data_IF_443321714252
#
_entry.id   IF_443321714252
#
_cell.length_a   1.000
_cell.length_b   1.000
_cell.length_c   1.000
_cell.angle_alpha   90.00
_cell.angle_beta   90.00
_cell.angle_gamma   90.00
#
_symmetry.space_group_name_H-M   'P 1'
#
loop_
_entity.id
_entity.type
_entity.pdbx_description
1 polymer ?
#
# COMPACT_ATOMS: atom_id res chain seq x y z
N UNK A 1 -15.10 -9.60 -28.22
CA UNK A 1 -15.36 -9.49 -26.48
C UNK A 1 -13.72 -9.64 -26.03
N UNK A 2 -13.10 -10.76 -26.45
CA UNK A 2 -11.61 -10.59 -25.89
C UNK A 2 -10.75 -9.31 -26.32
N UNK A 3 -10.81 -9.06 -27.63
CA UNK A 3 -10.13 -7.99 -27.84
C UNK A 3 -10.79 -6.60 -27.39
N UNK A 4 -11.92 -6.83 -26.52
CA UNK A 4 -12.73 -5.33 -25.88
C UNK A 4 -11.96 -5.46 -24.57
N UNK A 5 -11.72 -6.38 -23.90
CA UNK A 5 -11.35 -7.09 -22.68
C UNK A 5 -9.57 -6.72 -22.76
N UNK A 6 -8.88 -6.81 -24.03
CA UNK A 6 -7.29 -6.81 -24.06
C UNK A 6 -6.78 -5.28 -24.48
N UNK A 7 -8.04 -4.38 -24.80
CA UNK A 7 -7.60 -3.05 -25.23
C UNK A 7 -7.63 -2.35 -23.57
N UNK A 8 -8.78 -2.48 -22.70
CA UNK A 8 -9.01 -2.33 -21.59
C UNK A 8 -8.31 -2.62 -20.87
N UNK A 9 -7.26 -3.32 -20.81
CA UNK A 9 -6.52 -3.70 -19.85
C UNK A 9 -5.14 -2.97 -20.22
N UNK A 10 -4.76 -3.37 -21.94
CA UNK A 10 -3.57 -2.42 -22.25
C UNK A 10 -3.77 -0.74 -22.34
N UNK A 11 -4.89 0.08 -21.80
CA UNK A 11 -5.15 1.36 -21.69
C UNK A 11 -4.43 1.12 -20.11
N UNK A 12 -5.38 0.26 -19.45
CA UNK A 12 -4.68 0.51 -17.94
C UNK A 12 -3.40 0.28 -17.43
N UNK A 13 -2.93 -0.63 -18.15
CA UNK A 13 -1.33 -0.97 -18.45
C UNK A 13 -0.43 0.85 -18.99
N UNK A 14 -0.55 1.33 -19.67
CA UNK A 14 -0.49 2.02 -20.84
C UNK A 14 -0.19 3.44 -19.94
N UNK A 15 -1.60 3.69 -19.26
CA UNK A 15 -1.61 5.28 -18.39
C UNK A 15 -1.38 4.35 -16.94
N UNK A 16 -1.05 3.74 -16.29
CA UNK A 16 -0.13 3.43 -14.73
C UNK A 16 -1.65 2.80 -13.98
N UNK A 17 -2.79 2.71 -14.34
CA UNK A 17 -4.55 2.80 -13.82
C UNK A 17 -4.13 1.39 -12.89
N UNK A 18 -4.38 1.67 -11.60
CA UNK A 18 -4.43 0.74 -11.11
C UNK A 18 -5.67 -0.06 -10.98
N UNK A 19 -6.92 0.61 -11.10
CA UNK A 19 -8.01 -0.17 -11.10
C UNK A 19 -9.51 0.70 -12.54
N UNK A 20 -10.03 -0.56 -13.08
CA UNK A 20 -10.60 -0.40 -14.00
C UNK A 20 -12.33 -0.34 -13.21
N UNK A 21 -12.83 0.57 -13.72
CA UNK A 21 -14.55 0.42 -13.20
C UNK A 21 -15.49 0.30 -14.57
N UNK A 22 -16.16 -0.71 -14.22
CA UNK A 22 -17.84 -0.82 -15.25
C UNK A 22 -18.46 -0.99 -13.99
N UNK A 23 -19.05 0.32 -14.91
CA UNK A 23 -20.18 0.81 -13.99
C UNK A 23 -21.18 0.93 -14.59
N UNK A 24 -22.60 0.17 -13.83
CA UNK A 24 -24.15 0.37 -14.42
C UNK A 24 -24.76 1.96 -14.38
N UNK A 25 -24.88 2.35 -15.43
CA UNK A 25 -26.04 3.64 -15.21
C UNK A 25 -27.17 3.51 -16.28
N UNK A 26 -28.42 3.65 -15.38
CA UNK A 26 -29.93 3.38 -16.49
C UNK A 26 -29.73 2.42 -17.35
N UNK A 27 -29.61 2.43 -18.44
CA UNK A 27 -29.63 1.89 -19.96
C UNK A 27 -28.10 1.16 -20.51
N UNK A 28 -26.71 1.72 -19.92
CA UNK A 28 -25.61 1.39 -20.07
C UNK A 28 -24.78 1.34 -19.32
N UNK A 29 -23.73 0.63 -19.55
CA UNK A 29 -22.68 0.61 -18.93
C UNK A 29 -21.58 1.21 -19.17
N UNK A 30 -20.59 1.85 -18.29
CA UNK A 30 -19.53 3.16 -18.51
C UNK A 30 -18.10 2.61 -17.82
N UNK A 31 -17.12 2.50 -18.69
CA UNK A 31 -15.52 2.04 -18.24
C UNK A 31 -14.67 3.26 -18.00
N UNK A 32 -14.46 3.07 -16.86
CA UNK A 32 -13.63 4.32 -16.36
C UNK A 32 -12.05 3.70 -15.51
N UNK A 33 -10.88 4.42 -16.10
CA UNK A 33 -9.60 4.02 -15.52
C UNK A 33 -9.53 4.96 -14.08
N UNK A 34 -9.01 4.41 -13.26
CA UNK A 34 -8.83 5.15 -11.76
C UNK A 34 -7.39 5.84 -12.16
N UNK A 35 -7.46 7.16 -12.01
CA UNK A 35 -6.27 8.11 -11.84
C UNK A 35 -6.64 8.67 -10.52
N UNK A 36 -5.75 8.17 -9.59
CA UNK A 36 -5.62 8.82 -8.34
C UNK A 36 -6.94 9.11 -7.87
N UNK A 37 -7.66 10.09 -7.24
CA UNK A 37 -8.71 10.28 -6.55
C UNK A 37 -9.87 10.54 -7.98
N UNK A 38 -9.70 10.55 -8.99
CA UNK A 38 -10.11 10.69 -10.32
C UNK A 38 -10.45 9.46 -10.86
N UNK A 39 -12.25 9.48 -11.65
CA UNK A 39 -12.44 8.57 -12.81
C UNK A 39 -12.64 9.12 -13.61
N UNK A 40 -11.66 8.41 -14.97
CA UNK A 40 -11.86 9.16 -16.50
C UNK A 40 -11.99 8.22 -17.50
N UNK A 41 -13.59 8.42 -17.56
CA UNK A 41 -14.18 7.77 -18.57
C UNK A 41 -13.47 7.34 -20.18
N UNK A 42 -13.13 6.17 -20.49
CA UNK A 42 -12.57 6.01 -21.47
C UNK A 42 -13.52 5.05 -22.68
N UNK A 43 -14.48 4.63 -22.29
CA UNK A 43 -15.66 3.96 -22.96
C UNK A 43 -17.51 3.79 -22.79
N UNK A 44 -18.04 3.53 -23.52
CA UNK A 44 -19.85 3.83 -22.80
C UNK A 44 -19.96 2.28 -23.38
N UNK A 45 -20.68 1.63 -22.78
CA UNK A 45 -21.21 0.47 -23.58
C UNK A 45 -22.88 0.54 -23.45
N UNK A 46 -23.42 -0.48 -24.39
CA UNK A 46 -25.44 -0.49 -24.11
C UNK A 46 -24.80 -1.89 -22.98
N UNK A 47 -26.05 -1.72 -22.53
CA UNK A 47 -26.69 -2.51 -21.46
C UNK A 47 -26.12 -4.15 -21.29
N UNK A 48 -26.41 -4.65 -22.51
CA UNK A 48 -26.44 -6.09 -22.79
C UNK A 48 -25.13 -6.26 -22.86
N UNK A 49 -24.13 -5.43 -23.99
CA UNK A 49 -22.99 -5.53 -23.93
C UNK A 49 -22.18 -5.72 -22.96
N UNK A 50 -22.19 -4.85 -21.81
CA UNK A 50 -21.77 -4.42 -20.22
C UNK A 50 -22.03 -5.75 -19.77
N UNK A 51 -23.46 -6.14 -19.80
CA UNK A 51 -23.38 -7.30 -18.70
C UNK A 51 -23.06 -8.65 -19.31
N UNK A 52 -22.48 -8.68 -20.58
CA UNK A 52 -21.96 -10.06 -20.85
C UNK A 52 -20.50 -9.68 -21.05
N UNK A 53 -20.09 -8.74 -20.81
CA UNK A 53 -18.51 -8.29 -20.43
C UNK A 53 -18.28 -8.66 -19.19
N UNK A 54 -19.52 -8.35 -18.24
CA UNK A 54 -18.97 -8.73 -16.37
C UNK A 54 -19.55 -10.34 -16.29
N UNK A 55 -20.21 -11.07 -17.26
CA UNK A 55 -20.77 -12.45 -17.01
C UNK A 55 -19.28 -13.29 -17.44
N UNK A 56 -18.66 -12.48 -18.96
CA UNK A 56 -17.08 -13.43 -19.06
C UNK A 56 -15.97 -13.18 -18.08
N UNK A 57 -16.03 -12.28 -17.67
CA UNK A 57 -15.11 -11.76 -16.35
C UNK A 57 -14.95 -12.83 -15.41
N UNK A 58 -16.72 -12.35 -15.00
CA UNK A 58 -16.83 -13.74 -14.02
C UNK A 58 -16.46 -14.72 -13.79
N UNK A 59 -16.64 -15.50 -15.48
CA UNK A 59 -16.19 -17.02 -15.73
C UNK A 59 -14.76 -17.31 -15.75
N UNK A 60 -14.07 -15.89 -16.55
CA UNK A 60 -12.07 -16.15 -16.26
C UNK A 60 -12.06 -16.20 -14.45
N UNK A 61 -12.72 -15.42 -13.89
CA UNK A 61 -12.20 -15.15 -12.35
C UNK A 61 -12.45 -16.46 -11.97
N UNK A 62 -13.16 -17.13 -11.99
CA UNK A 62 -13.80 -18.28 -11.19
C UNK A 62 -14.72 -18.00 -10.24
N UNK A 63 -15.46 -16.53 -10.64
CA UNK A 63 -16.81 -16.69 -9.65
C UNK A 63 -18.03 -16.71 -10.90
N UNK A 64 -19.34 -17.25 -9.53
CA UNK A 64 -20.40 -17.69 -9.65
C UNK A 64 -21.33 -16.74 -10.65
N UNK A 65 -21.47 -17.01 -12.08
CA UNK A 65 -22.11 -16.16 -13.18
C UNK A 65 -23.43 -15.79 -12.76
N UNK A 66 -24.31 -17.44 -12.51
CA UNK A 66 -25.65 -17.45 -11.98
C UNK A 66 -25.88 -16.17 -10.81
N UNK A 67 -24.77 -16.29 -9.79
CA UNK A 67 -25.32 -15.32 -8.53
C UNK A 67 -25.12 -13.62 -8.77
N UNK A 68 -26.11 -12.90 -8.39
CA UNK A 68 -25.73 -11.32 -8.91
C UNK A 68 -26.44 -10.86 -7.52
N UNK A 69 -26.74 -11.50 -6.84
CA UNK A 69 -27.23 -10.54 -5.38
C UNK A 69 -26.15 -10.75 -4.52
N UNK A 70 -25.37 -11.31 -4.12
CA UNK A 70 -24.03 -11.51 -3.41
C UNK A 70 -23.12 -10.99 -3.69
N UNK A 71 -21.97 -10.13 -3.27
CA UNK A 71 -20.64 -9.35 -3.59
C UNK A 71 -19.50 -10.97 -3.94
N UNK A 72 -19.09 -10.46 -4.32
CA UNK A 72 -18.44 -12.13 -5.01
C UNK A 72 -16.67 -11.26 -5.47
N UNK A 73 -15.44 -12.25 -5.20
CA UNK A 73 -13.86 -11.59 -5.33
C UNK A 73 -13.50 -13.24 -6.18
N UNK A 74 -13.06 -12.37 -7.34
CA UNK A 74 -12.21 -13.35 -7.96
C UNK A 74 -10.85 -13.06 -8.50
N UNK A 75 -9.59 -13.72 -8.97
CA UNK A 75 -8.74 -13.61 -9.60
C UNK A 75 -8.41 -14.10 -10.59
N UNK A 76 -7.42 -14.08 -11.58
CA UNK A 76 -7.37 -13.95 -12.42
C UNK A 76 -5.38 -13.61 -12.87
N UNK A 77 -4.86 -14.65 -13.72
CA UNK A 77 -3.64 -14.40 -14.48
C UNK A 77 -4.50 -14.43 -15.65
N UNK A 78 -4.38 -13.14 -16.13
CA UNK A 78 -4.77 -12.91 -17.85
C UNK A 78 -3.46 -12.92 -18.47
N UNK A 79 -3.41 -13.67 -19.64
CA UNK A 79 -2.40 -13.87 -20.90
C UNK A 79 -3.05 -12.21 -21.43
N UNK A 80 -2.07 -11.61 -21.75
CA UNK A 80 -2.42 -10.28 -23.05
C UNK A 80 -1.10 -10.08 -23.91
N UNK A 81 -1.22 -10.94 -24.90
CA UNK A 81 0.26 -11.03 -25.59
C UNK A 81 1.37 -11.93 -25.70
N UNK A 82 2.58 -11.54 -24.71
CA UNK A 82 3.42 -11.95 -24.10
C UNK A 82 3.43 -12.13 -22.52
N UNK A 83 2.56 -11.14 -22.24
CA UNK A 83 3.10 -11.01 -20.50
C UNK A 83 1.49 -11.52 -19.50
N UNK A 84 1.94 -12.11 -18.66
CA UNK A 84 1.04 -12.20 -17.80
C UNK A 84 0.53 -11.16 -16.64
N UNK A 85 -0.77 -11.12 -16.38
CA UNK A 85 -1.14 -9.75 -15.92
C UNK A 85 -1.92 -10.35 -14.74
N UNK A 86 -1.75 -10.27 -13.56
CA UNK A 86 -2.30 -10.87 -12.30
C UNK A 86 -3.86 -9.76 -12.16
N UNK A 87 -5.26 -10.08 -12.12
CA UNK A 87 -6.40 -9.15 -12.11
C UNK A 87 -7.12 -9.96 -11.11
N UNK A 88 -7.49 -8.72 -9.98
CA UNK A 88 -8.64 -8.66 -9.08
C UNK A 88 -9.64 -8.27 -9.35
N UNK A 89 -10.83 -8.96 -9.00
CA UNK A 89 -12.28 -8.88 -9.97
C UNK A 89 -12.68 -8.58 -8.37
N UNK A 90 -13.97 -7.79 -8.43
CA UNK A 90 -15.03 -7.50 -7.50
C UNK A 90 -15.85 -7.10 -7.98
N UNK A 91 -17.23 -7.94 -8.07
CA UNK A 91 -18.83 -7.53 -8.76
C UNK A 91 -19.57 -7.41 -7.52
N UNK A 92 -20.22 -6.18 -7.12
CA UNK A 92 -21.48 -5.64 -6.39
C UNK A 92 -22.67 -5.98 -6.95
N UNK A 93 -24.13 -5.66 -6.69
CA UNK A 93 -25.12 -5.19 -7.54
C UNK A 93 -25.89 -4.04 -7.12
N UNK A 94 -26.38 -3.39 -7.84
CA UNK A 94 -26.93 -2.15 -7.37
C UNK A 94 -28.50 -2.40 -7.22
N UNK A 95 -29.23 -2.00 -6.21
CA UNK A 95 -30.84 -2.10 -6.06
C UNK A 95 -31.57 -2.80 -7.40
N UNK A 96 -31.12 -2.47 -8.68
CA UNK A 96 -31.83 -2.91 -9.95
C UNK A 96 -31.04 -4.48 -10.10
N UNK A 97 -30.13 -5.07 -9.55
CA UNK A 97 -29.75 -5.96 -9.76
C UNK A 97 -28.53 -5.89 -10.54
N UNK A 98 -27.97 -4.83 -11.15
CA UNK A 98 -27.04 -4.32 -12.45
C UNK A 98 -25.90 -4.56 -12.14
N UNK A 99 -24.92 -5.57 -11.93
CA UNK A 99 -23.80 -5.72 -11.25
C UNK A 99 -22.89 -4.20 -11.95
N UNK A 100 -22.16 -3.56 -11.07
CA UNK A 100 -20.81 -3.17 -11.18
C UNK A 100 -19.57 -3.83 -10.67
N UNK A 101 -18.73 -4.10 -12.00
CA UNK A 101 -17.82 -4.82 -11.68
C UNK A 101 -15.97 -3.83 -11.48
N UNK A 102 -15.44 -4.06 -10.17
CA UNK A 102 -14.20 -3.03 -10.51
C UNK A 102 -13.03 -4.26 -10.49
N UNK A 103 -12.17 -4.15 -11.46
CA UNK A 103 -10.68 -5.27 -11.87
C UNK A 103 -9.63 -4.01 -11.29
N UNK A 104 -8.86 -4.72 -10.47
CA UNK A 104 -7.41 -4.30 -9.91
C UNK A 104 -6.77 -4.63 -10.91
N UNK A 105 -5.81 -3.90 -11.72
CA UNK A 105 -4.21 -4.16 -12.54
C UNK A 105 -3.43 -3.93 -11.66
N UNK A 106 -2.51 -5.58 -11.21
CA UNK A 106 -1.24 -5.32 -11.14
C UNK A 106 -0.42 -5.27 -11.89
N UNK A 107 0.18 -4.33 -11.81
CA UNK A 107 1.46 -3.89 -12.54
C UNK A 107 2.47 -5.15 -12.18
N UNK A 108 3.11 -6.07 -12.83
CA UNK A 108 3.58 -6.99 -12.06
C UNK A 108 5.05 -6.09 -12.29
N UNK A 109 5.47 -5.24 -11.13
CA UNK A 109 6.89 -4.90 -10.96
C UNK A 109 7.67 -5.58 -10.78
N UNK A 110 8.54 -6.37 -11.38
CA UNK A 110 10.09 -6.74 -11.97
C UNK A 110 10.71 -5.38 -11.12
N UNK A 111 10.88 -5.46 -9.90
CA UNK A 111 11.15 -3.87 -9.15
C UNK A 111 12.56 -4.18 -9.54
N UNK A 112 12.87 -4.32 -10.22
CA UNK A 112 14.33 -4.37 -10.51
C UNK A 112 15.61 -3.03 -10.83
N UNK A 113 14.30 -1.91 -10.87
CA UNK A 113 14.80 -0.67 -11.50
C UNK A 113 13.80 0.30 -10.94
N UNK A 114 12.98 0.53 -9.98
CA UNK A 114 12.24 1.27 -9.51
C UNK A 114 13.50 2.05 -8.41
N UNK A 115 14.27 3.14 -9.04
CA UNK A 115 15.13 3.63 -8.67
C UNK A 115 13.57 5.20 -7.74
N UNK A 116 13.16 4.88 -6.63
CA UNK A 116 12.09 5.82 -5.77
C UNK A 116 12.81 7.35 -6.02
N UNK A 117 12.49 7.92 -6.69
CA UNK A 117 13.07 9.60 -6.27
C UNK A 117 12.76 10.22 -4.61
N UNK A 118 13.64 9.82 -4.03
CA UNK A 118 13.34 10.04 -2.53
C UNK A 118 13.60 11.51 -2.62
N UNK A 119 12.47 12.60 -1.97
CA UNK A 119 13.19 13.87 -1.46
C UNK A 119 14.03 13.95 -0.79
N UNK A 120 13.98 13.69 0.36
CA UNK A 120 15.03 13.70 1.59
C UNK A 120 15.74 12.14 1.71
N UNK A 121 16.48 11.78 0.75
CA UNK A 121 17.64 10.61 0.85
C UNK A 121 17.99 10.33 2.16
N UNK A 122 18.33 11.30 3.23
CA UNK A 122 18.79 11.33 4.33
C UNK A 122 18.17 10.48 5.46
N UNK A 123 16.37 10.68 5.38
CA UNK A 123 15.27 9.46 6.21
C UNK A 123 15.54 7.93 5.43
N UNK A 124 15.87 8.28 3.97
CA UNK A 124 15.85 6.47 3.15
C UNK A 124 17.26 5.87 3.80
N UNK A 125 18.55 6.38 3.92
CA UNK A 125 19.76 6.26 4.45
C UNK A 125 19.14 5.84 6.12
N UNK A 126 18.96 6.79 7.16
CA UNK A 126 18.06 6.20 8.15
C UNK A 126 17.26 5.21 8.27
N UNK A 127 16.08 5.00 7.43
CA UNK A 127 15.75 3.25 7.33
C UNK A 127 16.16 2.34 7.10
N UNK A 128 17.26 2.19 6.21
CA UNK A 128 18.14 0.95 5.92
C UNK A 128 19.20 0.97 7.27
N UNK A 129 19.44 1.88 8.21
CA UNK A 129 20.17 2.12 9.29
C UNK A 129 19.56 0.92 10.22
N UNK A 130 18.08 1.26 10.62
CA UNK A 130 17.50 0.80 11.31
C UNK A 130 17.25 -0.91 10.99
N UNK A 131 17.31 -1.13 9.96
CA UNK A 131 16.70 -2.22 8.68
C UNK A 131 17.79 -3.84 9.36
N UNK A 132 19.52 -2.71 10.14
CA UNK A 132 20.00 -3.53 10.30
C UNK A 132 20.20 -3.83 11.57
N UNK A 133 19.55 -3.65 13.03
CA UNK A 133 18.98 -3.83 14.10
C UNK A 133 18.35 -5.57 14.10
N UNK A 134 18.86 -6.11 14.78
CA UNK A 134 18.76 -8.02 15.33
C UNK A 134 16.83 -7.85 15.68
N UNK A 135 16.73 -6.90 15.94
CA UNK A 135 15.03 -6.97 16.73
C UNK A 135 14.42 -5.47 16.96
N UNK A 136 13.36 -5.43 17.04
CA UNK A 136 12.41 -4.44 17.49
C UNK A 136 11.44 -3.85 16.22
N UNK A 137 10.92 -2.98 16.09
CA UNK A 137 9.50 -2.70 15.40
C UNK A 137 9.85 -1.54 14.87
N UNK A 138 9.68 -1.55 13.10
CA UNK A 138 9.64 -0.74 12.72
C UNK A 138 8.04 -0.52 11.41
N UNK A 139 7.43 0.38 11.99
CA UNK A 139 5.49 1.41 11.62
C UNK A 139 6.26 1.50 10.25
N UNK A 140 5.39 1.70 8.98
CA UNK A 140 5.45 2.54 7.76
C UNK A 140 3.59 3.23 8.02
N UNK A 141 3.24 4.39 7.58
CA UNK A 141 2.26 4.61 7.83
C UNK A 141 1.91 5.46 6.33
N UNK A 142 0.50 6.01 5.98
CA UNK A 142 0.05 6.51 4.70
C UNK A 142 -0.80 6.09 4.24
N UNK A 143 -1.80 7.05 3.20
CA UNK A 143 -3.11 6.48 2.68
C UNK A 143 -2.78 5.46 1.25
N UNK A 144 -3.62 4.69 1.04
CA UNK A 144 -3.96 4.13 -0.17
C UNK A 144 -2.97 4.85 -1.33
N UNK A 145 -1.89 4.14 -2.25
CA UNK A 145 -1.11 4.31 -3.07
C UNK A 145 0.24 5.31 -2.57
N UNK A 146 0.48 5.38 -1.47
CA UNK A 146 1.79 5.86 -0.81
C UNK A 146 2.57 5.33 -1.18
N UNK A 147 2.69 4.35 -1.95
CA UNK A 147 4.37 3.62 -2.13
C UNK A 147 4.85 2.41 -1.25
N UNK A 148 3.96 2.56 0.54
CA UNK A 148 4.71 2.06 0.84
C UNK A 148 5.04 0.60 0.70
N UNK A 149 4.40 0.00 0.03
CA UNK A 149 5.15 -1.72 -0.24
C UNK A 149 6.21 -1.72 -1.16
N UNK A 150 6.20 -0.83 -1.99
CA UNK A 150 7.52 -0.37 -2.46
C UNK A 150 8.81 0.09 -1.77
N UNK A 151 8.35 1.15 -1.13
CA UNK A 151 9.77 1.40 -0.09
C UNK A 151 10.42 -0.17 0.75
N UNK A 152 9.40 -0.78 1.70
CA UNK A 152 9.49 -1.65 2.50
C UNK A 152 10.30 -2.96 1.63
N UNK A 153 9.95 -3.59 0.16
CA UNK A 153 10.34 -4.43 -0.38
C UNK A 153 11.72 -3.67 -0.69
N UNK A 154 11.97 -2.33 -1.42
CA UNK A 154 13.31 -1.78 -1.30
C UNK A 154 14.25 -1.58 0.25
N UNK A 155 14.12 -1.28 0.98
CA UNK A 155 14.82 -1.83 2.33
C UNK A 155 14.36 -3.35 2.56
N UNK A 156 13.66 -4.26 2.34
CA UNK A 156 14.38 -5.56 2.67
C UNK A 156 15.12 -5.98 1.76
N UNK A 157 14.97 -6.03 0.31
CA UNK A 157 16.21 -6.30 -0.30
C UNK A 157 17.60 -6.18 -0.02
N UNK A 158 17.26 -4.41 0.24
CA UNK A 158 18.77 -4.10 0.56
C UNK A 158 19.50 -5.18 1.46
N UNK A 159 18.63 -5.32 2.72
CA UNK A 159 19.05 -5.79 3.80
C UNK A 159 19.43 -7.28 3.34
N UNK A 160 18.94 -7.79 2.47
CA UNK A 160 18.90 -9.50 1.97
C UNK A 160 20.30 -9.39 1.25
N UNK A 161 20.24 -8.39 0.35
CA UNK A 161 22.03 -8.17 -0.69
C UNK A 161 22.98 -8.04 0.54
N UNK A 162 22.78 -7.46 1.51
CA UNK A 162 23.61 -7.48 2.83
C UNK A 162 24.26 -8.13 3.30
N UNK A 163 23.38 -8.98 3.76
CA UNK A 163 23.35 -10.24 4.28
C UNK A 163 22.37 -10.96 4.18
N UNK A 164 22.40 -12.53 3.04
CA UNK A 164 21.14 -13.43 3.41
C UNK A 164 20.70 -13.52 4.87
N UNK A 165 19.42 -13.35 4.79
CA UNK A 165 18.53 -13.66 6.01
C UNK A 165 17.32 -14.23 5.29
N UNK A 166 16.59 -14.84 6.70
CA UNK A 166 15.00 -15.16 6.15
C UNK A 166 14.02 -14.34 5.95
N UNK A 167 13.44 -13.44 5.46
CA UNK A 167 12.52 -12.71 4.84
C UNK A 167 11.36 -13.60 4.77
N UNK A 168 10.40 -13.64 6.25
CA UNK A 168 9.28 -13.91 5.59
C UNK A 168 7.85 -12.68 5.92
N UNK A 169 7.25 -12.78 4.83
CA UNK A 169 5.84 -11.74 4.61
C UNK A 169 4.69 -12.51 4.61
N UNK A 170 3.83 -11.53 5.34
CA UNK A 170 2.25 -11.54 5.28
C UNK A 170 1.19 -10.92 5.38
N UNK A 171 1.08 -10.98 4.29
CA UNK A 171 0.05 -9.79 3.28
C UNK A 171 -1.29 -10.54 2.98
N UNK A 172 -1.70 -9.18 2.72
CA UNK A 172 -3.65 -9.57 1.96
C UNK A 172 -3.73 -8.01 1.01
N UNK A 173 -3.27 -8.36 0.09
CA UNK A 173 -2.48 -9.58 -0.89
C UNK A 173 -1.49 -9.51 -1.30
N UNK A 174 -0.14 -10.21 -1.41
CA UNK A 174 1.25 -10.11 -1.82
C UNK A 174 0.75 -8.70 -3.29
N UNK A 175 1.36 -7.90 -3.21
CA UNK A 175 1.19 -6.96 -3.98
C UNK A 175 3.05 -7.19 -5.15
N UNK A 176 4.05 -7.15 -4.36
CA UNK A 176 4.88 -7.40 -5.39
C UNK A 176 5.82 -8.87 -4.97
N UNK A 177 5.96 -9.40 -6.02
CA UNK A 177 6.44 -10.78 -6.33
C UNK A 177 8.18 -10.84 -5.86
N UNK A 178 8.44 -11.13 -5.01
CA UNK A 178 9.71 -11.18 -4.50
C UNK A 178 10.47 -12.97 -3.90
N UNK A 179 10.98 -13.78 -5.20
CA UNK A 179 11.61 -14.91 -5.03
C UNK A 179 12.35 -15.03 -4.13
N UNK A 180 12.92 -14.34 -3.83
CA UNK A 180 14.00 -14.30 -2.63
C UNK A 180 13.70 -14.57 -1.35
N UNK A 181 11.88 -14.02 -0.97
CA UNK A 181 11.70 -13.88 -0.05
C UNK A 181 10.51 -14.95 0.33
N UNK A 182 9.81 -16.03 1.51
CA UNK A 182 8.95 -16.56 2.11
C UNK A 182 7.65 -15.55 2.06
N UNK A 183 7.00 -15.47 0.79
CA UNK A 183 6.00 -14.76 0.79
C UNK A 183 4.02 -15.53 0.83
N UNK A 184 3.63 -15.21 2.49
CA UNK A 184 2.27 -15.90 2.75
C UNK A 184 1.20 -14.50 2.32
N UNK A 185 -0.25 -15.49 2.06
CA UNK A 185 -0.87 -14.52 1.85
C UNK A 185 -2.37 -14.83 2.86
N UNK A 186 -2.64 -13.61 3.34
CA UNK A 186 -3.98 -13.87 4.32
C UNK A 186 -5.05 -14.65 2.90
N UNK A 187 -5.80 -16.27 3.81
CA UNK A 187 -7.02 -16.23 2.92
C UNK A 187 -7.90 -16.26 4.42
N UNK A 188 -9.02 -15.67 4.71
CA UNK A 188 -9.97 -15.79 5.95
C UNK A 188 -10.72 -16.93 5.37
N UNK A 189 -11.20 -17.37 3.67
CA UNK A 189 -12.21 -18.23 3.74
C UNK A 189 -11.88 -19.53 3.82
N UNK A 190 -10.18 -19.78 4.13
CA UNK A 190 -9.51 -21.03 4.22
C UNK A 190 -9.13 -20.56 5.11
N UNK A 191 -9.75 -20.27 6.35
CA UNK A 191 -9.17 -20.11 7.81
C UNK A 191 -7.11 -19.99 8.08
N UNK A 192 -7.07 -19.08 7.24
CA UNK A 192 -5.54 -18.68 6.73
C UNK A 192 -5.32 -17.49 7.35
N UNK A 193 -5.35 -16.96 8.61
CA UNK A 193 -5.36 -15.59 9.49
C UNK A 193 -3.83 -15.59 9.40
N UNK A 194 -3.76 -13.93 9.93
CA UNK A 194 -2.67 -13.28 10.37
C UNK A 194 -1.95 -13.67 11.73
N UNK A 195 -2.83 -13.80 12.48
CA UNK A 195 -2.38 -14.64 13.86
C UNK A 195 -1.60 -15.95 13.65
N UNK A 196 -2.12 -17.32 12.75
CA UNK A 196 -1.97 -18.53 12.03
C UNK A 196 -0.85 -18.33 11.22
N UNK A 197 -0.54 -17.53 10.75
CA UNK A 197 0.68 -17.16 10.01
C UNK A 197 1.67 -16.40 10.88
N UNK A 198 1.67 -15.59 11.07
CA UNK A 198 2.18 -14.80 12.49
C UNK A 198 3.23 -16.09 13.27
N UNK A 199 2.31 -16.57 14.02
CA UNK A 199 2.67 -18.02 14.73
C UNK A 199 3.72 -19.22 14.09
N UNK A 200 2.93 -19.43 13.27
CA UNK A 200 3.54 -20.41 12.03
C UNK A 200 5.17 -19.74 11.57
N UNK A 201 5.24 -18.52 11.24
CA UNK A 201 6.39 -17.66 10.88
C UNK A 201 7.35 -18.01 11.98
N UNK A 202 6.90 -17.68 13.09
CA UNK A 202 8.36 -17.50 14.62
C UNK A 202 9.05 -18.60 14.48
N UNK A 203 8.31 -20.14 13.94
CA UNK A 203 9.14 -21.48 14.06
C UNK A 203 9.69 -21.75 12.93
N UNK A 204 9.75 -20.81 12.00
CA UNK A 204 10.68 -20.58 10.70
C UNK A 204 11.90 -20.19 11.01
N UNK A 205 12.15 -19.72 12.48
CA UNK A 205 13.17 -18.73 12.60
C UNK A 205 13.75 -17.79 11.89
N UNK A 206 13.02 -16.79 11.58
CA UNK A 206 13.23 -15.38 10.47
C UNK A 206 14.03 -14.34 11.29
N UNK A 207 14.39 -14.06 10.31
CA UNK A 207 15.51 -12.81 10.59
C UNK A 207 14.70 -11.52 10.67
N UNK A 208 13.57 -11.31 9.62
CA UNK A 208 12.67 -10.19 9.40
C UNK A 208 11.08 -10.91 9.03
N UNK A 209 10.48 -10.03 10.04
CA UNK A 209 8.98 -10.42 9.28
C UNK A 209 8.39 -9.31 8.68
N UNK A 210 7.54 -9.12 7.82
CA UNK A 210 6.82 -8.01 7.28
C UNK A 210 5.45 -8.42 7.50
N UNK A 211 4.79 -7.84 8.39
CA UNK A 211 3.33 -7.57 8.54
C UNK A 211 2.57 -6.39 7.45
N UNK A 212 1.52 -7.00 6.88
CA UNK A 212 1.12 -6.42 5.70
C UNK A 212 0.30 -5.15 5.95
N UNK A 213 -0.34 -5.37 7.12
CA UNK A 213 -1.51 -4.01 7.93
C UNK A 213 -1.39 -4.81 9.17
N UNK A 214 -1.89 -3.64 10.08
CA UNK A 214 -2.31 -4.19 11.36
C UNK A 214 -3.66 -3.11 11.34
N UNK A 215 -4.83 -3.85 11.36
CA UNK A 215 -6.14 -3.59 11.46
C UNK A 215 -6.91 -3.79 12.94
N UNK A 216 -6.47 -4.74 13.73
CA UNK A 216 -7.13 -5.12 15.01
C UNK A 216 -5.82 -4.91 16.00
N UNK A 217 -6.35 -4.80 17.49
CA UNK A 217 -5.78 -5.18 18.79
C UNK A 217 -5.08 -6.16 18.50
N UNK A 218 -5.73 -7.71 18.28
CA UNK A 218 -4.98 -8.79 18.66
C UNK A 218 -3.83 -8.77 17.55
N UNK A 219 -3.29 -8.27 16.24
CA UNK A 219 -3.01 -8.34 15.49
C UNK A 219 -1.24 -7.53 15.69
N UNK A 220 -1.94 -6.03 16.59
CA UNK A 220 -0.83 -4.83 17.24
C UNK A 220 0.00 -6.17 18.36
N UNK A 221 -0.95 -6.96 19.32
CA UNK A 221 -0.56 -7.66 20.45
C UNK A 221 0.21 -8.07 20.03
N UNK A 222 0.04 -8.79 18.90
CA UNK A 222 0.89 -10.01 18.30
C UNK A 222 2.42 -9.81 17.60
N UNK A 223 2.30 -8.38 17.05
CA UNK A 223 3.24 -7.27 16.33
C UNK A 223 4.27 -7.26 17.37
N UNK A 224 4.08 -6.64 18.32
CA UNK A 224 4.68 -6.48 20.01
C UNK A 224 5.49 -7.58 20.70
N UNK A 225 4.52 -8.62 20.65
CA UNK A 225 5.41 -10.24 21.02
C UNK A 225 6.35 -10.86 19.84
N UNK A 226 6.05 -10.47 18.90
CA UNK A 226 7.31 -10.58 18.15
C UNK A 226 8.49 -10.11 17.78
N UNK A 227 8.16 -8.46 18.07
CA UNK A 227 9.29 -8.05 18.26
C UNK A 227 10.11 -7.65 19.59
N UNK A 228 9.32 -8.44 20.71
CA UNK A 228 9.55 -8.75 22.18
C UNK A 228 10.67 -9.94 21.95
N UNK A 229 10.36 -10.85 21.39
CA UNK A 229 11.01 -12.24 21.39
C UNK A 229 12.27 -12.41 20.48
N UNK A 230 12.76 -10.79 19.88
CA UNK A 230 13.92 -10.96 19.04
C UNK A 230 13.99 -10.68 17.61
N UNK A 231 12.70 -10.21 17.67
CA UNK A 231 12.22 -10.32 15.33
C UNK A 231 12.44 -8.78 15.42
N UNK A 232 12.77 -8.49 14.50
CA UNK A 232 13.05 -6.97 13.36
C UNK A 232 11.74 -7.39 12.79
N UNK A 233 10.22 -6.19 13.08
CA UNK A 233 9.74 -6.58 12.42
C UNK A 233 8.51 -5.12 11.56
N UNK A 234 8.82 -5.53 10.40
CA UNK A 234 7.95 -3.84 9.53
C UNK A 234 6.43 -5.00 9.82
N UNK A 235 5.77 -3.40 9.87
CA UNK A 235 4.41 -3.16 9.61
C UNK A 235 3.93 -1.88 8.99
N UNK A 236 2.81 -2.28 8.41
CA UNK A 236 2.10 -1.10 8.29
C UNK A 236 0.95 -0.70 8.97
N UNK A 237 0.32 0.74 9.20
CA UNK A 237 -0.55 1.37 9.81
C UNK A 237 -1.46 2.06 9.09
N UNK A 238 -2.88 2.15 9.13
CA UNK A 238 -2.92 3.31 8.80
C UNK A 238 -3.34 4.75 9.65
N UNK A 239 -2.65 6.27 9.37
CA UNK A 239 -2.40 6.93 10.10
C UNK A 239 -1.95 8.14 9.00
N UNK A 240 -2.35 9.73 9.80
CA UNK A 240 -2.41 10.79 9.03
C UNK A 240 -0.41 10.90 9.15
N UNK A 241 0.31 10.71 10.36
CA UNK A 241 1.58 11.19 10.28
C UNK A 241 1.80 10.03 11.38
N UNK A 242 3.19 10.54 11.84
CA UNK A 242 4.05 9.60 12.83
C UNK A 242 3.70 9.79 14.42
N UNK A 243 3.14 10.85 14.70
CA UNK A 243 2.57 10.90 16.23
C UNK A 243 0.98 10.11 15.99
N UNK A 244 0.42 10.37 15.01
CA UNK A 244 -1.00 9.96 14.90
C UNK A 244 -0.86 8.03 14.42
N UNK A 245 0.67 7.48 14.44
CA UNK A 245 0.70 6.08 14.22
C UNK A 245 1.09 5.27 15.84
N UNK A 246 1.46 6.61 16.68
CA UNK A 246 1.66 6.30 18.09
C UNK A 246 0.24 6.27 18.83
N UNK A 247 -0.29 7.41 18.31
CA UNK A 247 -1.97 7.18 18.89
C UNK A 247 -2.66 5.94 18.72
N UNK A 248 -2.84 5.55 17.23
CA UNK A 248 -3.11 4.62 16.88
C UNK A 248 -2.70 3.24 17.56
N UNK A 249 -2.17 3.00 17.89
CA UNK A 249 -1.23 1.87 18.83
C UNK A 249 -1.52 1.60 20.01
N UNK A 250 -1.72 3.23 20.52
CA UNK A 250 -2.38 2.97 22.38
C UNK A 250 -4.14 2.64 21.96
N UNK A 251 -5.12 3.46 21.00
CA UNK A 251 -5.82 2.83 20.48
C UNK A 251 -6.56 1.43 20.36
N UNK A 252 -4.97 0.90 19.89
CA UNK A 252 -4.93 -1.08 19.68
C UNK A 252 -4.82 -1.52 21.07
N UNK A 253 -4.74 -0.65 22.10
CA UNK A 253 -4.87 -1.68 23.64
C UNK A 253 -3.18 -1.61 23.72
N UNK A 254 -1.89 -1.37 22.89
CA UNK A 254 -0.60 -0.87 23.05
C UNK A 254 -0.30 -0.17 24.42
N UNK A 255 0.75 -0.77 24.88
CA UNK A 255 1.02 0.44 26.23
C UNK A 255 2.42 0.80 25.91
N UNK A 256 2.60 2.26 26.38
CA UNK A 256 3.48 3.01 26.68
C UNK A 256 4.80 2.26 26.92
N UNK A 257 4.99 1.26 27.72
CA UNK A 257 6.11 0.26 28.18
C UNK A 257 6.54 -0.60 26.88
N UNK A 258 5.26 -0.82 26.51
CA UNK A 258 5.77 -1.80 25.28
C UNK A 258 5.99 -1.36 23.79
N UNK A 259 5.93 0.59 23.75
CA UNK A 259 6.36 1.01 22.55
C UNK A 259 7.72 1.42 23.00
N UNK A 260 8.06 1.96 24.04
CA UNK A 260 9.25 2.35 24.61
C UNK A 260 10.22 1.11 24.05
N UNK A 261 9.98 -0.10 24.50
CA UNK A 261 10.95 -1.57 24.37
C UNK A 261 11.00 -1.72 23.09
N UNK A 262 10.14 -1.53 22.72
CA UNK A 262 9.86 -2.35 20.69
C UNK A 262 10.16 -1.21 19.35
N UNK A 263 9.55 -0.25 20.32
CA UNK A 263 9.12 0.63 18.54
C UNK A 263 10.68 1.67 18.19
N UNK A 264 11.09 1.21 17.16
CA UNK A 264 12.33 1.77 16.66
C UNK A 264 12.37 2.68 16.10
N UNK A 265 11.64 2.78 15.06
CA UNK A 265 11.21 3.68 13.84
C UNK A 265 9.38 3.98 13.35
N UNK A 266 9.41 4.92 13.22
CA UNK A 266 8.10 5.45 12.39
C UNK A 266 8.41 6.14 11.33
N UNK A 267 7.38 5.89 10.32
CA UNK A 267 7.81 6.42 8.74
C UNK A 267 6.40 7.04 8.36
N UNK A 268 5.99 8.26 8.32
CA UNK A 268 4.95 8.62 7.58
C UNK A 268 4.83 9.31 5.94
N UNK A 269 4.56 8.19 5.12
CA UNK A 269 4.78 8.46 3.76
C UNK A 269 3.73 9.00 2.93
N UNK A 270 4.34 9.63 1.63
CA UNK A 270 3.63 10.51 0.62
C UNK A 270 4.32 9.92 -0.50
N UNK A 271 3.36 10.03 -1.74
CA UNK A 271 3.75 9.84 -3.08
C UNK A 271 3.38 11.05 -3.63
N UNK A 272 4.07 12.30 -3.80
CA UNK A 272 3.74 13.32 -4.64
C UNK A 272 4.46 13.39 -6.27
N UNK A 273 3.69 13.84 -7.10
CA UNK A 273 3.79 14.35 -8.81
C UNK A 273 4.87 14.65 -8.33
N UNK A 274 5.80 14.95 -9.47
CA UNK A 274 7.47 15.79 -9.42
C UNK A 274 7.29 16.74 -10.88
N UNK A 275 7.48 17.62 -10.61
CA UNK A 275 7.76 18.51 -11.98
C UNK A 275 9.20 18.25 -12.28
N UNK A 276 9.25 17.91 -13.98
CA UNK A 276 10.55 17.71 -14.57
C UNK A 276 10.85 19.19 -15.36
N UNK A 277 9.40 19.62 -16.22
CA UNK A 277 9.80 20.61 -16.83
C UNK A 277 8.40 21.26 -16.36
N UNK A 278 8.22 22.80 -17.08
CA UNK A 278 6.88 23.57 -16.60
C UNK A 278 5.53 23.23 -17.88
N UNK A 279 6.22 22.20 -18.52
CA UNK A 279 5.23 21.97 -20.06
C UNK A 279 4.87 20.71 -19.94
N UNK A 280 5.14 19.84 -19.39
CA UNK A 280 4.72 18.56 -19.12
C UNK A 280 4.26 17.88 -18.04
N UNK A 281 2.88 17.10 -18.45
CA UNK A 281 2.05 16.44 -17.11
C UNK A 281 2.78 15.27 -16.47
N UNK A 282 3.45 15.32 -15.31
CA UNK A 282 4.53 14.77 -14.52
C UNK A 282 4.32 13.58 -14.62
N UNK A 283 5.10 12.47 -15.06
CA UNK A 283 4.94 11.27 -15.45
C UNK A 283 5.94 10.76 -14.00
N UNK A 284 6.64 11.51 -13.15
CA UNK A 284 7.63 10.94 -12.41
C UNK A 284 6.96 11.25 -10.36
N UNK A 285 7.00 10.43 -10.02
CA UNK A 285 6.71 11.00 -8.46
C UNK A 285 7.84 10.50 -7.36
N UNK A 286 7.63 11.14 -6.63
CA UNK A 286 8.29 11.80 -5.53
C UNK A 286 7.73 11.55 -4.01
N UNK A 287 8.97 10.39 -3.54
CA UNK A 287 8.47 9.93 -2.05
C UNK A 287 9.33 10.64 -1.22
N UNK A 288 7.64 11.04 -0.15
CA UNK A 288 8.23 11.97 0.95
C UNK A 288 8.40 11.08 2.43
N UNK A 289 8.96 11.07 3.34
CA UNK A 289 9.05 10.59 4.06
C UNK A 289 9.02 11.52 5.68
N UNK A 290 8.00 11.47 6.60
CA UNK A 290 7.97 12.02 7.69
C UNK A 290 8.80 10.91 9.33
N UNK A 291 9.75 11.55 9.46
CA UNK A 291 10.32 10.03 10.24
C UNK A 291 10.15 10.58 11.86
N UNK A 292 10.16 9.58 12.87
CA UNK A 292 10.26 9.49 14.38
C UNK A 292 10.56 8.70 14.42
N UNK A 293 12.06 8.47 15.37
CA UNK A 293 12.96 7.46 16.02
C UNK A 293 14.08 8.04 17.81
N UNK A 294 14.66 7.06 17.73
CA UNK A 294 15.50 7.25 18.74
C UNK A 294 14.93 8.37 20.44
N UNK A 295 15.33 9.40 20.92
CA UNK A 295 14.86 9.74 21.58
C UNK A 295 13.61 10.77 21.69
N UNK A 296 13.59 11.07 20.61
CA UNK A 296 12.47 11.49 20.08
C UNK A 296 11.31 10.83 20.53
N UNK A 297 11.45 10.13 19.93
CA UNK A 297 9.76 8.69 20.04
C UNK A 297 9.74 8.72 20.96
N UNK A 298 10.85 7.98 21.94
CA UNK A 298 10.81 7.83 23.86
C UNK A 298 10.16 8.90 24.56
N UNK A 299 10.40 10.01 23.86
CA UNK A 299 10.02 11.62 24.62
C UNK A 299 8.34 11.83 24.11
N UNK A 300 8.21 11.62 23.13
CA UNK A 300 6.74 11.61 22.85
C UNK A 300 6.07 10.96 23.46
N UNK A 301 6.34 9.50 23.45
CA UNK A 301 5.81 8.35 24.10
C UNK A 301 5.02 8.72 25.58
N UNK A 302 6.51 9.31 26.09
CA UNK A 302 6.26 9.39 27.41
C UNK A 302 6.05 10.42 28.35
N UNK A 303 6.31 11.80 27.30
CA UNK A 303 5.72 13.01 28.33
C UNK A 303 5.35 13.41 27.29
N UNK A 304 4.55 13.25 25.88
CA UNK A 304 3.70 14.03 25.06
C UNK A 304 4.66 15.08 24.25
N UNK A 305 5.62 15.14 24.18
CA UNK A 305 6.76 16.12 24.35
C UNK A 305 6.92 16.23 22.65
N UNK A 306 7.14 17.29 21.82
CA UNK A 306 6.79 17.28 20.59
C UNK A 306 8.74 17.79 20.27
N UNK A 307 9.56 16.78 19.06
CA UNK A 307 11.14 17.73 19.21
C UNK A 307 11.18 18.82 18.50
N UNK A 308 12.10 19.75 18.97
CA UNK A 308 12.15 21.01 18.41
C UNK A 308 12.60 21.12 16.73
N UNK A 309 13.33 19.72 16.54
CA UNK A 309 13.89 20.06 15.24
C UNK A 309 13.14 18.47 14.20
N UNK A 310 11.95 18.14 14.63
CA UNK A 310 11.34 17.55 14.39
C UNK A 310 10.53 18.08 12.75
N UNK A 311 10.88 17.02 11.68
CA UNK A 311 10.24 17.60 10.04
C UNK A 311 9.39 17.11 9.42
N UNK A 312 8.18 17.87 9.69
CA UNK A 312 6.84 16.89 9.78
C UNK A 312 6.68 17.22 7.87
N UNK A 313 5.62 16.17 7.87
CA UNK A 313 5.21 16.27 6.24
C UNK A 313 4.91 17.37 5.42
N UNK A 314 4.00 18.55 6.28
CA UNK A 314 3.75 19.47 5.91
C UNK A 314 4.82 20.67 5.63
N UNK A 315 5.68 20.42 6.50
CA UNK A 315 7.48 21.13 6.40
C UNK A 315 8.31 20.68 5.09
N UNK A 316 8.03 19.40 4.86
CA UNK A 316 8.94 18.88 4.15
C UNK A 316 7.97 19.09 2.23
N UNK A 317 6.72 19.51 2.47
CA UNK A 317 6.05 19.76 0.96
C UNK A 317 6.47 20.71 0.93
N UNK A 318 6.66 21.71 1.90
CA UNK A 318 6.56 23.32 1.61
C UNK A 318 8.22 23.58 1.25
N UNK A 319 9.36 22.70 1.89
CA UNK A 319 10.53 22.50 1.42
C UNK A 319 10.74 21.72 -0.02
N UNK A 320 10.11 21.03 -0.42
CA UNK A 320 9.32 20.30 -1.98
C UNK A 320 9.07 21.56 -2.56
N UNK A 321 8.04 21.97 -2.49
CA UNK A 321 7.63 23.54 -3.52
C UNK A 321 8.90 24.45 -3.45
N UNK A 322 9.31 25.05 -2.35
CA UNK A 322 10.20 26.06 -2.63
C UNK A 322 11.66 25.75 -3.40
N UNK A 323 12.06 24.70 -3.34
CA UNK A 323 12.99 24.22 -4.49
C UNK A 323 12.75 23.68 -5.63
N UNK A 324 11.10 24.19 -6.13
CA UNK A 324 10.44 23.30 -7.51
C UNK A 324 10.79 22.00 -7.98
N UNK A 325 10.36 21.62 -6.50
CA UNK A 325 10.41 19.55 -7.28
C UNK A 325 8.41 19.52 -7.34
N UNK A 326 7.74 19.87 -6.54
CA UNK A 326 6.12 19.53 -6.76
C UNK A 326 5.67 21.50 -7.04
N UNK A 327 4.40 21.71 -7.78
CA UNK A 327 3.53 22.25 -7.92
C UNK A 327 3.00 22.77 -6.50
N UNK A 328 2.49 24.13 -6.39
CA UNK A 328 1.79 24.79 -5.29
C UNK A 328 0.12 24.00 -5.46
N UNK A 329 -0.08 23.51 -6.07
CA UNK A 329 -1.25 22.67 -6.30
C UNK A 329 -1.37 21.40 -5.69
N UNK A 330 -0.27 20.59 -5.69
CA UNK A 330 -0.07 19.28 -5.30
C UNK A 330 0.73 19.57 -3.45
N UNK A 331 1.31 20.67 -3.31
CA UNK A 331 1.89 20.81 -2.00
C UNK A 331 0.16 20.86 -1.25
N UNK A 332 -0.59 21.94 -1.93
CA UNK A 332 -2.12 21.91 -1.24
C UNK A 332 -2.83 20.70 -0.94
N UNK A 333 -2.67 19.71 -1.87
CA UNK A 333 -3.54 18.66 -2.17
C UNK A 333 -3.25 17.50 -1.11
N UNK A 334 -1.60 17.63 -0.92
CA UNK A 334 -0.94 16.73 0.00
C UNK A 334 -0.71 16.97 1.40
N UNK A 335 -0.63 18.21 1.72
CA UNK A 335 -0.73 18.78 3.31
C UNK A 335 -1.90 18.10 4.06
N UNK A 336 -1.54 17.82 5.72
CA UNK A 336 -2.20 17.16 6.34
C UNK A 336 -3.09 18.75 7.06
N UNK A 337 -4.38 19.17 7.18
CA UNK A 337 -4.85 19.68 8.06
C UNK A 337 -4.42 19.57 9.66
N UNK A 338 -3.47 20.81 9.78
CA UNK A 338 -2.85 21.08 10.87
C UNK A 338 -4.37 21.70 11.81
N UNK A 339 -4.77 21.13 13.05
CA UNK A 339 -5.63 21.69 13.65
C UNK A 339 -4.54 22.79 14.58
N UNK A 340 -4.85 24.05 14.25
CA UNK A 340 -3.81 25.07 14.43
C UNK A 340 -3.25 24.89 15.67
N UNK A 341 -1.98 24.91 15.37
CA UNK A 341 -0.81 25.12 16.44
C UNK A 341 -1.06 26.15 16.96
N UNK A 342 -2.24 26.60 18.37
CA UNK A 342 -2.15 27.55 19.39
C UNK A 342 -1.24 27.83 20.02
#
# INVERSE_FOLDING_TARGET
>A
MKEMIDKMISMAILKRSDDIHILPEGQQYHIFLRDGYQLILQETLEFEKGSQLIRLLKYMANMDVGEKRMPQDGAIVYDLADDKIELRLSSISNYLMHESLVIRVFHDKVTSDFKANHLNQEAYDTMNKYMKRKSGLIIFSGPVSSGKTTTIYQLLRNAYQEKASQIITIEEPIEIKEPTFLQTEVNEKADITYDRLLTASLRHHPDIILIGEIRSEETAKMVIRASLTGHLVLATIHAKNTFGVIGRLKELGITNEQLVQTLLLVVAQRLVPRVLDQDLEATEKLAIFELLHGDQLSSFILNQSYPNDFKSLNRLLKEAYEHGYIAQSSMEEYQLETISEH
#
